data_IF_066970786835
#
_entry.id   IF_066970786835
#
_cell.length_a   1.000
_cell.length_b   1.000
_cell.length_c   1.000
_cell.angle_alpha   90.00
_cell.angle_beta   90.00
_cell.angle_gamma   90.00
#
_symmetry.space_group_name_H-M   'P 1'
#
loop_
_entity.id
_entity.type
_entity.pdbx_description
1 polymer ?
#
# COMPACT_ATOMS: atom_id res chain seq x y z
N UNK A 1 2.50 10.23 -17.44
CA UNK A 1 3.29 11.04 -15.90
C UNK A 1 2.91 10.13 -14.96
N UNK A 2 3.84 9.64 -13.91
CA UNK A 2 3.59 8.96 -12.95
C UNK A 2 3.52 9.66 -11.84
N UNK A 3 2.55 9.83 -10.88
CA UNK A 3 2.21 10.81 -10.13
C UNK A 3 3.20 10.09 -8.28
N UNK A 4 3.46 11.74 -7.84
CA UNK A 4 4.26 10.97 -6.92
C UNK A 4 3.75 11.52 -5.79
N UNK A 5 3.17 10.85 -4.84
CA UNK A 5 2.88 11.40 -3.66
C UNK A 5 3.91 11.15 -2.44
N UNK A 6 3.88 12.22 -1.88
CA UNK A 6 5.09 13.11 -0.42
C UNK A 6 4.34 12.66 0.71
N UNK A 7 4.64 11.58 1.53
CA UNK A 7 4.15 10.89 2.81
C UNK A 7 5.09 11.56 3.80
N UNK A 8 5.35 12.50 4.90
CA UNK A 8 6.41 12.77 5.28
C UNK A 8 7.77 12.95 4.97
N UNK A 9 8.02 13.22 3.67
CA UNK A 9 9.46 13.55 3.03
C UNK A 9 9.87 12.03 2.33
N UNK A 10 8.88 10.71 2.30
CA UNK A 10 9.24 9.67 1.83
C UNK A 10 8.96 10.40 -0.27
N UNK A 11 10.10 10.50 -1.16
CA UNK A 11 9.36 10.14 -2.52
C UNK A 11 8.83 8.76 -2.69
N UNK A 12 7.13 8.99 -3.22
CA UNK A 12 6.81 7.66 -3.95
C UNK A 12 6.81 7.29 -4.44
N UNK A 13 7.06 6.43 -5.13
CA UNK A 13 6.99 6.39 -7.03
C UNK A 13 6.15 4.92 -7.38
N UNK A 14 4.76 5.47 -7.88
CA UNK A 14 4.03 4.40 -8.36
C UNK A 14 4.91 3.18 -9.37
N UNK A 15 4.57 1.74 -9.38
CA UNK A 15 5.83 1.36 -9.79
C UNK A 15 4.89 -0.03 -10.20
N UNK A 16 3.78 -0.34 -9.52
CA UNK A 16 2.44 -1.51 -10.09
C UNK A 16 1.16 -0.46 -9.69
N UNK A 17 -0.10 -0.99 -10.74
CA UNK A 17 -1.75 -0.87 -10.68
C UNK A 17 -2.29 -1.91 -10.61
N UNK A 18 -3.24 -2.27 -10.26
CA UNK A 18 -4.50 -3.43 -10.21
C UNK A 18 -5.64 -2.46 -9.99
N UNK A 19 -7.02 -3.43 -10.14
CA UNK A 19 -8.22 -2.57 -10.27
C UNK A 19 -8.75 -2.05 -8.56
N UNK A 20 -7.80 -2.79 -7.39
CA UNK A 20 -8.35 -2.29 -5.93
C UNK A 20 -6.71 -1.44 -5.49
N UNK A 21 -6.26 -1.71 -6.08
CA UNK A 21 -5.17 -1.49 -5.20
C UNK A 21 -3.81 -0.80 -6.15
N UNK A 22 -2.56 -0.15 -5.87
CA UNK A 22 -1.48 -0.19 -6.32
C UNK A 22 -0.26 0.09 -5.87
N UNK A 23 0.65 -0.28 -6.05
CA UNK A 23 2.50 -0.31 -5.52
C UNK A 23 2.63 0.98 -5.49
N UNK A 24 3.66 1.30 -4.46
CA UNK A 24 5.01 2.26 -4.67
C UNK A 24 6.20 2.09 -4.20
N UNK A 25 6.68 2.63 -4.71
CA UNK A 25 8.73 2.03 -4.56
C UNK A 25 8.38 3.13 -3.13
N UNK A 26 9.31 3.05 -2.25
CA UNK A 26 9.54 3.89 -1.32
C UNK A 26 10.93 4.25 -0.89
N UNK A 27 12.14 5.00 -0.66
CA UNK A 27 13.01 4.50 -0.28
C UNK A 27 13.31 5.38 1.15
N UNK A 28 13.37 4.52 2.25
CA UNK A 28 13.81 5.10 3.75
C UNK A 28 14.98 4.67 3.99
N UNK A 29 15.78 5.47 4.91
CA UNK A 29 16.89 5.07 5.38
C UNK A 29 18.34 3.82 4.70
N UNK A 30 18.36 4.56 3.65
CA UNK A 30 18.94 3.72 2.20
C UNK A 30 18.46 2.33 1.60
N UNK A 31 16.89 2.00 2.26
CA UNK A 31 16.59 0.81 1.93
C UNK A 31 15.07 1.56 0.95
N UNK A 32 15.16 0.00 -0.35
CA UNK A 32 13.77 0.34 -0.96
C UNK A 32 13.02 -0.52 -0.30
N UNK A 33 11.40 0.35 -0.07
CA UNK A 33 10.48 -0.62 0.00
C UNK A 33 9.53 -0.82 -0.75
N UNK A 34 8.60 -2.26 -1.24
CA UNK A 34 7.10 -1.56 -2.13
C UNK A 34 6.05 -1.55 -0.71
N UNK A 35 5.16 -0.78 -1.13
CA UNK A 35 4.23 -0.58 -0.35
C UNK A 35 2.78 -0.39 -1.27
N UNK A 36 2.48 -1.58 -0.58
CA UNK A 36 0.96 -1.95 -1.52
C UNK A 36 -0.27 -1.13 -0.94
N UNK A 37 -0.89 0.27 -1.15
CA UNK A 37 -1.74 0.81 -0.71
C UNK A 37 -2.84 0.44 -1.78
N UNK A 38 -3.82 0.61 -0.76
CA UNK A 38 -5.35 0.01 -1.36
C UNK A 38 -6.31 1.38 -1.69
N UNK A 39 -6.91 1.95 -2.97
CA UNK A 39 -8.01 2.84 -3.07
C UNK A 39 -9.14 3.45 -2.03
N UNK A 40 -8.93 4.43 -1.62
CA UNK A 40 -9.81 4.84 -0.54
C UNK A 40 -11.26 4.49 -0.61
N UNK A 41 -11.27 4.29 -2.02
CA UNK A 41 -12.90 4.16 -2.60
C UNK A 41 -13.09 2.72 -2.53
N UNK A 42 -12.04 1.90 -1.78
CA UNK A 42 -12.54 0.26 -2.00
C UNK A 42 -13.21 0.17 -0.52
N UNK A 43 -14.53 -0.15 -0.61
CA UNK A 43 -15.30 -0.84 0.33
C UNK A 43 -15.56 -2.09 0.60
N UNK A 44 -15.29 -2.57 1.96
CA UNK A 44 -14.94 -3.78 1.94
C UNK A 44 -15.74 -3.84 3.65
N UNK A 45 -16.74 -4.67 3.43
CA UNK A 45 -17.62 -5.03 4.49
C UNK A 45 -17.16 -5.30 5.58
N UNK A 46 -17.31 -5.11 6.51
CA UNK A 46 -16.96 -5.70 7.85
C UNK A 46 -16.48 -7.22 7.71
N UNK A 47 -16.76 -8.27 7.36
CA UNK A 47 -16.23 -9.65 7.50
C UNK A 47 -15.44 -9.42 6.55
N UNK A 48 -15.20 -8.75 5.63
CA UNK A 48 -14.20 -9.17 4.52
C UNK A 48 -13.21 -7.88 4.92
N UNK A 49 -13.19 -6.82 6.10
CA UNK A 49 -12.01 -6.10 6.76
C UNK A 49 -11.33 -7.08 8.05
N UNK A 50 -12.43 -7.67 8.44
CA UNK A 50 -11.84 -8.57 9.50
C UNK A 50 -10.86 -9.49 9.18
N UNK A 51 -11.21 -10.72 7.99
CA UNK A 51 -10.75 -11.26 7.10
C UNK A 51 -9.15 -10.59 7.23
N UNK A 52 -9.50 -9.53 6.38
CA UNK A 52 -7.99 -8.99 5.78
C UNK A 52 -6.80 -8.71 7.02
N UNK A 53 -7.80 -7.85 7.95
CA UNK A 53 -6.45 -7.20 9.12
C UNK A 53 -5.96 -8.73 9.50
N UNK A 54 -6.98 -9.86 9.82
CA UNK A 54 -6.34 -11.12 10.39
C UNK A 54 -5.11 -12.03 9.73
N UNK A 55 -5.59 -11.50 8.00
CA UNK A 55 -4.29 -12.30 7.05
C UNK A 55 -3.19 -11.81 7.14
N UNK A 56 -3.63 -10.29 7.13
CA UNK A 56 -2.06 -9.47 7.51
C UNK A 56 -1.43 -9.36 8.45
N UNK A 57 -1.82 -9.70 9.70
CA UNK A 57 -1.34 -9.61 10.97
C UNK A 57 -0.58 -10.83 11.23
N UNK A 58 -1.27 -12.17 10.80
CA UNK A 58 -0.34 -12.95 10.60
C UNK A 58 1.24 -13.26 9.61
N UNK A 59 1.00 -12.40 8.75
CA UNK A 59 2.21 -12.64 8.15
C UNK A 59 3.42 -11.92 8.71
N UNK A 60 3.14 -11.09 9.95
CA UNK A 60 4.27 -9.75 10.75
C UNK A 60 4.79 -10.69 11.93
N UNK A 61 4.06 -11.88 12.14
CA UNK A 61 4.73 -12.82 13.77
C UNK A 61 5.08 -14.18 12.86
#
# INVERSE_FOLDING_TARGET
>A
MSKALIIRNLKLLIIGNGGFAYINSANFQGKTYALKCFYNNLHLDSKALNTFICEVAHVFY
#
